data_IF_080916187253
#
_entry.id   IF_080916187253
#
_cell.length_a   1.000
_cell.length_b   1.000
_cell.length_c   1.000
_cell.angle_alpha   90.00
_cell.angle_beta   90.00
_cell.angle_gamma   90.00
#
_symmetry.space_group_name_H-M   'P 1'
#
loop_
_entity.id
_entity.type
_entity.pdbx_description
1 polymer ?
#
# COMPACT_ATOMS: atom_id res chain seq x y z
N UNK A 1 -13.25 6.62 1.95
CA UNK A 1 -11.76 6.58 2.34
C UNK A 1 -11.82 6.03 3.27
N UNK A 2 -10.43 5.68 3.72
CA UNK A 2 -10.32 4.74 4.60
C UNK A 2 -8.72 5.09 4.97
N UNK A 3 -8.75 5.54 6.82
CA UNK A 3 -7.75 5.92 7.51
C UNK A 3 -7.58 5.44 8.82
N UNK A 4 -6.62 4.07 9.13
CA UNK A 4 -7.20 3.16 10.54
C UNK A 4 -6.33 3.96 11.82
N UNK A 5 -5.55 5.28 11.41
CA UNK A 5 -4.50 5.71 12.38
C UNK A 5 -4.83 6.72 13.18
N UNK A 6 -5.62 7.52 12.75
CA UNK A 6 -6.40 8.62 12.80
C UNK A 6 -7.05 8.48 13.57
N UNK A 7 -7.36 9.12 14.94
CA UNK A 7 -8.78 8.87 15.86
C UNK A 7 -8.85 11.02 16.29
N UNK A 8 -9.99 10.34 16.85
CA UNK A 8 -10.85 12.18 16.80
C UNK A 8 -10.34 11.82 18.51
N UNK A 9 -10.21 13.02 19.09
CA UNK A 9 -9.49 12.90 20.55
C UNK A 9 -11.09 13.03 21.36
N UNK A 10 -11.97 13.70 20.77
CA UNK A 10 -13.38 14.05 21.39
C UNK A 10 -14.09 12.82 21.31
N UNK A 11 -13.89 11.55 20.53
CA UNK A 11 -14.76 10.13 20.69
C UNK A 11 -13.88 9.46 20.92
N UNK A 12 -12.55 9.12 20.75
CA UNK A 12 -11.54 8.34 20.82
C UNK A 12 -11.50 7.55 20.31
N UNK A 13 -12.33 7.14 19.08
CA UNK A 13 -12.57 6.47 17.87
C UNK A 13 -11.48 6.88 16.85
N UNK A 14 -11.97 5.93 15.71
CA UNK A 14 -11.18 6.23 14.36
C UNK A 14 -11.73 7.40 13.97
N UNK A 15 -11.41 8.03 12.90
CA UNK A 15 -11.88 9.65 12.36
C UNK A 15 -12.14 9.13 11.34
N UNK A 16 -12.27 7.93 10.27
CA UNK A 16 -12.25 7.67 9.52
C UNK A 16 -12.92 6.08 9.58
N UNK A 17 -13.44 5.25 8.46
CA UNK A 17 -13.24 3.67 8.58
C UNK A 17 -11.91 3.10 8.24
N UNK A 18 -11.65 2.58 9.28
CA UNK A 18 -10.54 1.78 9.67
C UNK A 18 -10.24 1.13 8.21
N UNK A 19 -10.62 0.50 7.57
CA UNK A 19 -10.42 -0.39 6.21
C UNK A 19 -11.63 -0.31 5.75
N UNK A 20 -11.73 -1.39 4.29
CA UNK A 20 -12.78 -1.84 3.75
C UNK A 20 -12.75 -2.96 3.12
N UNK A 21 -13.72 -3.85 3.14
CA UNK A 21 -13.54 -5.61 2.29
C UNK A 21 -14.18 -5.59 1.46
N UNK A 22 -13.77 -5.66 0.23
CA UNK A 22 -14.39 -5.89 -1.34
C UNK A 22 -14.52 -7.18 -2.18
N UNK A 23 -15.53 -6.91 -2.56
CA UNK A 23 -15.06 -8.21 -3.34
C UNK A 23 -14.75 -8.11 -4.94
N UNK A 24 -13.70 -8.61 -5.21
CA UNK A 24 -13.08 -8.58 -6.44
C UNK A 24 -13.78 -10.04 -7.30
N UNK A 25 -14.20 -10.48 -8.46
CA UNK A 25 -14.31 -11.31 -9.23
C UNK A 25 -13.05 -11.00 -10.05
N UNK A 26 -12.64 -12.86 -10.43
CA UNK A 26 -11.17 -12.86 -10.89
C UNK A 26 -11.82 -13.88 -11.97
N UNK A 27 -10.54 -14.34 -12.78
CA UNK A 27 -10.71 -15.42 -13.52
C UNK A 27 -9.68 -16.40 -13.30
N UNK A 28 -9.40 -17.67 -13.42
CA UNK A 28 -8.74 -18.65 -12.77
C UNK A 28 -8.53 -19.35 -13.35
N UNK A 29 -7.74 -20.56 -13.62
CA UNK A 29 -8.09 -21.59 -13.88
C UNK A 29 -7.83 -23.22 -12.86
N UNK A 30 -9.49 -23.64 -12.79
CA UNK A 30 -10.34 -24.47 -12.54
C UNK A 30 -9.08 -25.71 -12.48
N UNK A 31 -9.26 -26.56 -11.58
CA UNK A 31 -8.71 -28.33 -11.43
C UNK A 31 -8.56 -29.17 -12.62
N UNK A 32 -10.02 -28.85 -13.99
CA UNK A 32 -9.68 -29.47 -14.68
C UNK A 32 -9.28 -28.38 -16.15
N UNK A 33 -8.65 -27.62 -15.60
CA UNK A 33 -7.97 -26.96 -16.67
C UNK A 33 -8.79 -25.86 -17.45
N UNK A 34 -9.79 -25.32 -16.92
CA UNK A 34 -11.32 -24.76 -17.68
C UNK A 34 -10.71 -23.59 -16.89
N UNK A 35 -11.09 -22.19 -17.55
CA UNK A 35 -11.55 -21.14 -16.64
C UNK A 35 -12.72 -20.95 -15.98
N UNK A 36 -12.64 -20.50 -14.89
CA UNK A 36 -13.61 -20.49 -13.60
C UNK A 36 -14.10 -18.79 -13.30
N UNK A 37 -14.89 -18.34 -12.81
CA UNK A 37 -15.02 -17.33 -12.16
C UNK A 37 -15.34 -17.42 -10.99
N UNK A 38 -14.50 -16.83 -9.91
CA UNK A 38 -14.19 -16.89 -8.94
C UNK A 38 -13.98 -15.62 -7.97
N UNK A 39 -14.64 -15.59 -6.80
CA UNK A 39 -14.77 -14.09 -5.78
C UNK A 39 -13.60 -14.10 -5.02
N UNK A 40 -12.83 -13.14 -4.83
CA UNK A 40 -11.79 -13.35 -3.76
C UNK A 40 -12.04 -11.61 -2.73
N UNK A 41 -11.93 -11.71 -1.47
CA UNK A 41 -12.27 -10.99 -0.47
C UNK A 41 -11.00 -10.10 -0.25
N UNK A 42 -10.88 -9.06 -0.72
CA UNK A 42 -9.84 -7.85 -0.54
C UNK A 42 -10.08 -6.86 0.39
N UNK A 43 -8.96 -6.95 1.42
CA UNK A 43 -9.30 -5.87 2.70
C UNK A 43 -8.51 -5.18 1.99
N UNK A 44 -8.71 -3.47 2.59
CA UNK A 44 -7.62 -2.51 2.52
C UNK A 44 -7.58 -1.88 3.23
N UNK A 45 -6.52 -1.74 4.11
CA UNK A 45 -6.19 -0.77 5.12
C UNK A 45 -5.27 0.33 4.61
N UNK A 46 -5.14 1.54 5.41
CA UNK A 46 -4.20 2.36 5.12
C UNK A 46 -4.32 3.40 6.31
N UNK A 47 -2.77 4.09 6.34
CA UNK A 47 -2.45 4.93 7.38
C UNK A 47 -1.89 6.21 6.81
N UNK A 48 -1.63 7.21 7.62
CA UNK A 48 -0.73 8.48 7.75
C UNK A 48 0.20 8.31 8.80
N UNK A 49 1.37 8.53 7.91
CA UNK A 49 2.37 8.88 8.70
C UNK A 49 2.18 9.43 9.95
N UNK A 50 2.59 9.26 11.11
CA UNK A 50 2.15 9.59 12.65
C UNK A 50 2.67 10.61 13.05
N UNK A 51 4.22 11.42 12.37
CA UNK A 51 4.69 12.62 12.23
C UNK A 51 3.88 13.68 12.01
N UNK A 52 2.73 13.38 11.14
CA UNK A 52 1.76 14.63 10.61
C UNK A 52 0.58 15.40 11.97
N UNK A 53 1.11 14.60 13.06
CA UNK A 53 0.70 15.55 14.45
C UNK A 53 1.68 16.64 14.67
N UNK A 54 3.07 16.72 13.96
CA UNK A 54 3.89 17.97 14.22
C UNK A 54 4.14 18.83 13.04
N UNK A 55 3.80 18.24 11.40
CA UNK A 55 3.78 18.77 10.81
C UNK A 55 2.86 19.97 10.44
N UNK A 56 1.46 19.19 11.20
CA UNK A 56 -0.01 19.87 10.77
C UNK A 56 -0.30 20.50 11.90
N UNK A 57 0.88 20.13 13.15
CA UNK A 57 0.12 20.75 14.67
C UNK A 57 -1.04 21.93 14.47
N UNK A 58 -1.15 22.54 13.73
CA UNK A 58 -1.58 23.97 14.28
C UNK A 58 -2.62 23.90 13.57
N UNK A 59 -3.19 22.14 13.02
CA UNK A 59 -4.75 22.60 12.54
C UNK A 59 -5.09 20.90 13.41
N UNK A 60 -4.47 20.20 13.26
CA UNK A 60 -4.39 19.14 14.13
C UNK A 60 -4.68 18.60 16.15
N UNK A 61 -3.99 19.55 16.30
CA UNK A 61 -3.96 19.55 17.92
C UNK A 61 -5.13 19.77 18.38
N UNK A 62 -5.45 18.72 19.47
CA UNK A 62 -6.68 19.00 20.81
C UNK A 62 -7.88 18.73 19.56
N UNK A 63 -7.66 17.86 18.30
CA UNK A 63 -8.84 17.68 17.54
C UNK A 63 -8.65 15.85 17.03
N UNK A 64 -7.76 15.57 16.89
CA UNK A 64 -6.96 14.58 16.38
C UNK A 64 -5.87 13.73 16.90
N UNK A 65 -5.61 12.58 16.94
CA UNK A 65 -4.32 12.08 17.63
C UNK A 65 -4.26 10.92 16.17
N UNK A 66 -2.72 10.57 16.28
CA UNK A 66 -2.16 9.07 15.47
C UNK A 66 -1.96 8.52 16.62
N UNK A 67 -1.84 6.88 16.20
CA UNK A 67 -1.06 5.33 16.50
C UNK A 67 -0.06 5.53 15.73
N UNK A 68 0.81 4.21 16.12
CA UNK A 68 1.89 3.79 15.37
C UNK A 68 1.03 2.56 14.32
N UNK A 69 1.76 2.99 12.98
CA UNK A 69 0.95 1.96 11.78
C UNK A 69 1.40 0.32 12.24
N UNK A 70 2.42 0.06 13.22
CA UNK A 70 2.77 -0.97 13.08
C UNK A 70 1.18 -2.11 14.50
N UNK A 71 1.45 -1.11 15.50
CA UNK A 71 0.00 -1.37 16.67
C UNK A 71 -1.36 -0.87 15.85
N UNK A 72 -1.70 -0.40 15.24
CA UNK A 72 -2.74 -0.16 14.10
C UNK A 72 -3.14 -1.80 13.32
N UNK A 73 -1.70 -2.17 12.47
CA UNK A 73 -1.73 -3.24 11.71
C UNK A 73 -1.74 -4.32 12.58
N UNK A 74 -1.45 -4.72 13.64
CA UNK A 74 -1.40 -5.55 14.30
C UNK A 74 -3.14 -5.81 15.03
N UNK A 75 -3.78 -4.88 15.60
CA UNK A 75 -5.63 -4.54 15.30
C UNK A 75 -6.14 -5.06 14.91
N UNK A 76 -5.87 -4.20 13.81
CA UNK A 76 -6.87 -4.39 12.76
C UNK A 76 -6.89 -5.49 11.39
N UNK A 77 -5.82 -5.80 11.18
CA UNK A 77 -5.86 -6.87 9.79
C UNK A 77 -6.10 -8.35 10.90
N UNK A 78 -5.74 -8.79 11.84
CA UNK A 78 -6.91 -10.16 12.28
C UNK A 78 -8.33 -9.78 12.42
N UNK A 79 -8.73 -8.86 12.73
CA UNK A 79 -10.16 -8.40 12.54
C UNK A 79 -10.74 -8.42 10.90
N UNK A 80 -10.08 -7.85 10.19
CA UNK A 80 -10.20 -8.14 8.67
C UNK A 80 -10.17 -8.87 7.89
N UNK A 81 -9.34 -10.52 8.46
CA UNK A 81 -9.35 -12.03 8.14
C UNK A 81 -10.31 -12.80 9.07
N UNK A 82 -10.52 -12.04 10.08
CA UNK A 82 -12.26 -12.61 10.68
C UNK A 82 -13.39 -12.33 10.03
N UNK A 83 -13.34 -11.10 9.50
CA UNK A 83 -14.33 -11.09 8.62
C UNK A 83 -14.07 -11.21 7.43
N UNK A 84 -13.69 -12.28 7.03
CA UNK A 84 -13.25 -12.74 5.65
C UNK A 84 -12.45 -12.50 4.32
N UNK A 85 -11.58 -11.34 4.79
CA UNK A 85 -10.71 -10.63 3.70
C UNK A 85 -9.47 -11.93 3.41
N UNK A 86 -9.80 -12.64 2.19
CA UNK A 86 -8.47 -13.72 1.67
C UNK A 86 -7.11 -13.12 1.49
N UNK A 87 -6.79 -11.79 1.31
CA UNK A 87 -6.10 -10.72 0.65
C UNK A 87 -6.15 -9.92 1.66
N UNK A 88 -4.78 -9.04 1.93
CA UNK A 88 -4.97 -7.71 2.99
C UNK A 88 -3.72 -6.80 1.96
N UNK A 89 -4.16 -5.50 1.48
CA UNK A 89 -3.33 -4.41 1.02
C UNK A 89 -3.38 -3.06 1.73
N UNK A 90 -2.23 -2.99 1.94
CA UNK A 90 -1.91 -1.55 2.93
C UNK A 90 -1.63 -1.02 2.26
N UNK A 91 -2.14 0.61 2.66
CA UNK A 91 -1.84 1.70 1.61
C UNK A 91 -1.25 2.25 3.01
N UNK A 92 0.09 3.49 2.88
CA UNK A 92 0.50 3.83 3.79
C UNK A 92 1.48 4.68 3.28
N UNK A 93 1.25 6.15 3.84
CA UNK A 93 2.06 7.54 3.34
C UNK A 93 3.48 7.32 4.17
N UNK A 94 4.44 6.64 4.20
CA UNK A 94 5.71 6.52 4.96
C UNK A 94 6.42 5.61 3.76
N UNK A 95 7.93 5.99 3.88
CA UNK A 95 9.03 5.28 3.70
C UNK A 95 9.54 3.81 4.18
N UNK A 96 10.46 3.31 3.87
CA UNK A 96 11.52 2.55 4.82
C UNK A 96 12.14 3.28 5.92
N UNK A 97 12.61 2.60 6.75
CA UNK A 97 13.07 3.00 8.05
C UNK A 97 13.60 1.75 9.12
N UNK A 98 14.80 1.60 9.68
CA UNK A 98 15.11 0.34 10.56
C UNK A 98 15.46 1.28 11.66
N UNK A 99 15.48 2.51 12.07
CA UNK A 99 15.35 3.20 13.11
C UNK A 99 15.22 2.66 14.27
N UNK A 100 15.05 2.06 15.59
CA UNK A 100 14.57 2.09 16.94
C UNK A 100 13.27 2.39 16.59
N UNK A 101 12.45 1.19 16.39
CA UNK A 101 11.08 1.71 16.10
C UNK A 101 10.22 2.57 17.01
N UNK A 102 9.51 3.67 16.64
CA UNK A 102 8.48 4.02 17.52
C UNK A 102 7.07 4.22 17.05
N UNK A 103 6.14 4.41 18.23
CA UNK A 103 5.07 4.02 17.09
C UNK A 103 4.70 5.65 16.90
N UNK A 104 5.36 6.72 17.07
CA UNK A 104 5.65 8.01 16.57
C UNK A 104 6.33 8.32 15.05
N UNK A 105 7.15 6.74 14.30
CA UNK A 105 8.24 7.04 13.80
C UNK A 105 7.34 7.81 12.51
N UNK A 106 7.91 8.57 11.33
CA UNK A 106 7.62 9.15 10.12
C UNK A 106 7.22 8.16 8.94
N UNK A 107 8.43 6.79 9.29
CA UNK A 107 8.99 6.11 7.75
C UNK A 107 8.38 4.48 8.37
N UNK A 108 7.58 4.14 8.99
CA UNK A 108 7.25 3.10 9.89
C UNK A 108 6.58 2.13 9.10
N UNK A 109 6.94 1.70 7.69
CA UNK A 109 6.68 0.88 6.69
C UNK A 109 7.91 -0.33 6.65
N UNK A 110 9.17 -0.71 6.99
CA UNK A 110 9.63 -1.76 7.57
C UNK A 110 9.29 -2.50 8.56
N UNK A 111 8.57 -1.40 9.21
CA UNK A 111 7.80 -2.56 10.45
C UNK A 111 6.37 -2.84 10.23
N UNK A 112 5.72 -2.02 9.69
CA UNK A 112 4.42 -2.43 9.05
C UNK A 112 5.03 -4.02 8.10
N UNK A 113 5.99 -3.86 7.23
CA UNK A 113 5.97 -4.90 6.44
C UNK A 113 5.80 -6.56 7.24
N UNK A 114 6.46 -6.46 8.75
CA UNK A 114 6.65 -7.73 9.93
C UNK A 114 5.56 -8.15 10.34
N UNK A 115 4.34 -7.36 10.15
CA UNK A 115 2.84 -7.43 10.45
C UNK A 115 2.47 -8.74 9.63
N UNK A 116 2.22 -10.01 10.50
CA UNK A 116 1.53 -11.19 10.01
C UNK A 116 -0.07 -10.60 8.86
N UNK A 117 0.09 -11.31 8.16
CA UNK A 117 -0.88 -10.76 7.16
C UNK A 117 -1.41 -9.78 6.39
N UNK A 118 -0.24 -8.95 6.20
CA UNK A 118 -0.21 -8.10 5.14
C UNK A 118 0.19 -8.79 3.84
N UNK A 119 -0.31 -8.79 2.78
CA UNK A 119 0.09 -9.41 1.31
C UNK A 119 0.45 -8.47 0.41
N UNK A 120 0.00 -7.40 0.78
CA UNK A 120 0.88 -6.00 -0.56
C UNK A 120 1.03 -5.05 0.58
N UNK A 121 1.89 -3.91 -0.18
CA UNK A 121 1.71 -2.54 0.52
C UNK A 121 2.26 -1.48 -0.87
N UNK A 122 1.25 -0.92 -1.02
CA UNK A 122 1.30 0.69 -1.47
C UNK A 122 2.11 1.97 -0.41
N UNK A 123 3.38 2.60 -1.36
CA UNK A 123 4.52 3.20 -0.40
C UNK A 123 4.63 4.51 -0.71
N UNK A 124 4.74 5.14 0.11
CA UNK A 124 4.90 6.90 -0.40
C UNK A 124 5.70 8.01 0.19
N UNK A 125 5.48 8.79 0.20
CA UNK A 125 6.22 10.15 1.14
C UNK A 125 7.92 10.28 1.06
N UNK A 126 8.91 9.01 1.43
CA UNK A 126 10.33 9.64 0.83
C UNK A 126 10.13 9.69 -0.76
N UNK A 127 9.59 10.06 -1.13
CA UNK A 127 9.42 10.24 -3.07
C UNK A 127 10.68 9.52 -3.62
N UNK A 128 10.56 8.41 -3.35
CA UNK A 128 11.56 7.22 -3.73
C UNK A 128 11.09 6.59 -4.97
N UNK A 129 11.88 5.60 -5.51
CA UNK A 129 11.44 4.69 -6.69
C UNK A 129 12.03 2.99 -6.18
N UNK A 130 10.97 2.47 -5.94
CA UNK A 130 11.08 1.45 -5.29
C UNK A 130 9.49 0.43 -6.35
N UNK A 131 10.80 -0.85 -7.11
CA UNK A 131 11.53 -1.59 -6.77
C UNK A 131 12.23 -0.80 -7.73
N UNK A 132 13.76 -0.68 -7.60
CA UNK A 132 14.97 -0.05 -8.48
C UNK A 132 16.28 -0.85 -7.83
N UNK A 133 16.74 -2.07 -8.76
CA UNK A 133 17.50 -2.73 -8.53
C UNK A 133 19.49 -1.71 -8.60
N UNK A 134 19.11 -0.74 -9.31
CA UNK A 134 20.13 -0.03 -9.38
C UNK A 134 19.91 1.48 -8.28
N UNK A 135 19.42 1.18 -7.56
CA UNK A 135 19.26 2.27 -6.40
C UNK A 135 20.42 2.18 -5.17
N UNK A 136 20.59 3.44 -5.18
CA UNK A 136 21.78 3.55 -3.62
C UNK A 136 21.36 3.98 -2.66
N UNK A 137 20.01 4.07 -2.39
CA UNK A 137 18.58 4.41 -1.18
C UNK A 137 19.38 3.62 -0.01
N UNK A 138 19.81 3.95 0.97
CA UNK A 138 20.53 3.00 2.02
C UNK A 138 19.39 1.90 2.46
N UNK A 139 18.12 2.52 2.59
CA UNK A 139 17.43 1.84 3.33
C UNK A 139 16.46 0.99 2.81
N UNK A 140 17.05 1.02 0.91
CA UNK A 140 16.98 -0.21 0.02
C UNK A 140 17.76 -1.44 0.41
N UNK A 141 18.63 -1.12 0.91
CA UNK A 141 19.85 -2.42 1.28
C UNK A 141 19.23 -3.02 2.52
N UNK A 142 18.36 -2.77 2.96
CA UNK A 142 18.21 -3.36 4.58
C UNK A 142 17.68 -4.32 5.03
N UNK A 143 18.27 -5.51 5.61
CA UNK A 143 18.02 -6.74 6.38
C UNK A 143 16.19 -7.04 5.60
N UNK A 144 15.92 -8.28 4.41
CA UNK A 144 14.96 -8.45 3.81
C UNK A 144 14.16 -7.88 2.98
N UNK A 145 14.94 -7.02 2.64
CA UNK A 145 14.79 -5.56 1.66
C UNK A 145 15.04 -6.48 0.28
N UNK A 146 14.32 -6.80 -0.79
CA UNK A 146 15.04 -7.48 -2.35
C UNK A 146 14.61 -6.06 -3.21
N UNK A 147 15.54 -4.56 -3.00
CA UNK A 147 15.15 -3.87 -4.12
C UNK A 147 15.10 -4.50 -5.73
N UNK A 148 15.37 -5.36 -6.21
CA UNK A 148 15.08 -5.89 -7.53
C UNK A 148 14.01 -6.39 -7.45
N UNK A 149 13.54 -7.28 -6.82
CA UNK A 149 12.09 -8.03 -6.97
C UNK A 149 10.74 -6.75 -6.34
N UNK A 150 11.08 -5.95 -5.56
CA UNK A 150 10.04 -4.84 -4.85
C UNK A 150 9.61 -5.84 -3.68
N UNK A 151 10.60 -6.38 -2.88
CA UNK A 151 9.91 -7.42 -1.49
C UNK A 151 10.16 -6.21 -0.36
N UNK A 152 9.55 -6.52 0.55
CA UNK A 152 10.19 -5.60 1.99
C UNK A 152 9.58 -6.77 2.70
N UNK A 153 10.34 -7.67 3.20
CA UNK A 153 10.19 -8.64 4.40
C UNK A 153 9.22 -10.13 3.71
N UNK A 154 9.35 -9.74 2.30
CA UNK A 154 8.22 -11.20 1.94
C UNK A 154 7.33 -10.35 1.58
N UNK A 155 7.09 -8.94 1.43
CA UNK A 155 5.67 -8.39 1.23
C UNK A 155 5.63 -7.60 -0.21
N UNK A 156 5.00 -7.70 -0.98
CA UNK A 156 5.37 -7.05 -2.18
C UNK A 156 4.70 -5.48 -2.19
N UNK A 157 5.90 -4.89 -2.46
CA UNK A 157 5.67 -3.69 -1.84
C UNK A 157 6.62 -2.73 -3.27
N UNK A 158 5.18 -1.10 -3.48
CA UNK A 158 5.42 -0.53 -4.66
C UNK A 158 5.70 0.99 -3.91
N UNK A 159 7.02 2.08 -4.79
CA UNK A 159 6.47 3.36 -4.33
C UNK A 159 6.84 4.09 -5.91
N UNK A 160 5.80 4.81 -6.31
CA UNK A 160 6.14 5.28 -7.57
C UNK A 160 6.28 6.44 -7.48
N UNK A 161 7.48 7.16 -7.29
CA UNK A 161 8.41 8.30 -6.96
C UNK A 161 7.15 9.61 -6.63
N UNK A 162 7.58 10.65 -7.27
CA UNK A 162 6.65 11.57 -6.55
C UNK A 162 6.27 12.53 -8.17
N UNK A 163 5.44 12.98 -8.16
CA UNK A 163 4.26 14.11 -9.29
C UNK A 163 3.64 13.27 -10.32
N UNK A 164 3.62 12.16 -9.88
CA UNK A 164 2.90 11.13 -11.20
C UNK A 164 3.67 10.34 -12.53
N UNK A 165 5.22 10.45 -11.86
CA UNK A 165 6.38 10.53 -12.73
C UNK A 165 6.24 9.15 -13.11
N UNK A 166 5.27 8.21 -12.17
CA UNK A 166 5.82 6.39 -12.27
C UNK A 166 4.28 6.17 -12.16
N UNK A 167 3.88 4.91 -12.27
CA UNK A 167 2.23 3.80 -11.94
C UNK A 167 3.29 2.61 -10.95
N UNK A 168 2.84 3.14 -10.25
CA UNK A 168 3.36 1.85 -9.03
C UNK A 168 2.20 0.44 -9.50
N UNK A 169 2.38 -0.63 -10.01
CA UNK A 169 2.11 -1.79 -10.52
C UNK A 169 2.47 -3.18 -9.28
N UNK A 170 1.71 -3.99 -8.72
CA UNK A 170 1.71 -4.69 -8.50
C UNK A 170 0.87 -5.99 -8.88
N UNK A 171 1.71 -6.83 -9.00
CA UNK A 171 0.43 -8.45 -9.96
C UNK A 171 0.24 -9.83 -9.00
N UNK A 172 -0.26 -9.58 -8.15
CA UNK A 172 -0.72 -10.90 -7.60
C UNK A 172 -0.77 -11.89 -8.09
N UNK A 173 0.02 -12.83 -7.71
CA UNK A 173 -0.24 -14.11 -8.24
C UNK A 173 -1.09 -15.17 -6.96
N UNK A 174 -2.06 -15.37 -7.86
CA UNK A 174 -3.07 -16.17 -6.89
C UNK A 174 -3.30 -17.43 -6.75
N UNK A 175 -3.01 -18.17 -5.86
CA UNK A 175 -3.83 -19.94 -5.88
C UNK A 175 -4.67 -20.26 -4.58
N UNK A 176 -5.31 -20.58 -4.85
CA UNK A 176 -6.55 -21.48 -4.07
C UNK A 176 -5.74 -22.76 -2.90
N UNK A 177 -6.02 -22.14 -1.92
CA UNK A 177 -4.75 -23.59 -1.28
C UNK A 177 -6.21 -24.87 -0.55
N UNK A 178 -7.45 -24.96 -1.00
CA UNK A 178 -8.76 -25.48 -0.51
C UNK A 178 -9.16 -24.75 0.37
N UNK A 179 -9.13 -23.67 0.91
CA UNK A 179 -9.93 -22.90 1.75
C UNK A 179 -10.01 -21.68 1.54
N UNK A 180 -9.09 -20.78 0.71
CA UNK A 180 -9.31 -19.47 0.62
C UNK A 180 -7.84 -19.10 -0.08
N UNK A 181 -8.20 -18.11 -1.24
CA UNK A 181 -7.57 -17.36 -2.05
C UNK A 181 -5.90 -17.52 -1.77
N UNK A 182 -4.40 -17.15 -1.70
CA UNK A 182 -3.06 -17.27 -0.78
C UNK A 182 -2.53 -16.48 -2.03
N UNK A 183 -1.22 -15.37 -1.65
CA UNK A 183 -0.66 -15.33 -2.71
C UNK A 183 0.59 -15.90 -2.65
N UNK A 184 1.01 -16.66 -3.92
CA UNK A 184 2.10 -16.92 -4.80
C UNK A 184 3.30 -16.02 -4.52
N UNK A 185 4.06 -15.45 -3.69
CA UNK A 185 4.76 -14.87 -3.85
C UNK A 185 6.11 -15.15 -4.71
N UNK A 186 6.47 -16.05 -5.11
CA UNK A 186 7.13 -16.73 -5.99
C UNK A 186 7.10 -16.07 -7.17
N UNK A 187 5.73 -16.02 -7.92
CA UNK A 187 5.26 -15.69 -8.99
C UNK A 187 4.41 -14.31 -9.30
N UNK A 188 4.56 -13.39 -7.88
CA UNK A 188 3.75 -12.01 -8.00
C UNK A 188 5.15 -11.51 -8.30
N UNK A 189 4.56 -10.28 -9.27
CA UNK A 189 5.57 -9.61 -9.90
C UNK A 189 5.31 -7.98 -9.05
N UNK A 190 6.17 -7.01 -8.83
CA UNK A 190 6.24 -5.77 -8.89
C UNK A 190 7.10 -4.82 -9.51
N UNK A 191 6.44 -3.66 -10.20
CA UNK A 191 6.96 -2.78 -10.59
C UNK A 191 6.89 -1.29 -10.66
N UNK A 192 7.62 -0.09 -10.92
CA UNK A 192 7.00 0.70 -10.64
C UNK A 192 7.33 1.65 -12.52
N UNK A 193 6.37 1.80 -13.26
CA UNK A 193 6.49 2.44 -15.17
C UNK A 193 6.76 3.76 -15.39
N UNK A 194 7.61 3.98 -15.44
CA UNK A 194 7.79 5.52 -16.04
C UNK A 194 6.57 5.92 -16.78
N UNK A 195 6.30 7.58 -16.64
CA UNK A 195 5.67 7.63 -17.62
C UNK A 195 6.55 8.42 -19.02
N UNK A 196 7.29 8.41 -19.00
CA UNK A 196 8.34 8.68 -20.11
C UNK A 196 8.79 7.26 -20.57
N UNK A 197 9.36 7.39 -21.63
CA UNK A 197 9.50 6.09 -22.61
C UNK A 197 11.14 6.11 -22.34
N UNK A 198 12.02 4.96 -23.17
CA UNK A 198 13.25 5.37 -23.30
C UNK A 198 14.05 5.75 -24.28
N UNK A 199 13.06 6.25 -25.16
CA UNK A 199 13.33 7.14 -26.32
C UNK A 199 12.85 8.83 -25.75
N UNK A 200 12.17 8.92 -24.64
CA UNK A 200 12.19 10.32 -24.12
C UNK A 200 11.15 10.58 -24.11
N UNK A 201 10.52 10.26 -25.42
CA UNK A 201 8.63 10.45 -25.66
C UNK A 201 8.04 10.49 -24.75
N UNK A 202 6.53 10.49 -24.23
CA UNK A 202 6.05 10.30 -23.14
C UNK A 202 4.55 9.31 -23.44
N UNK A 203 4.41 8.66 -22.28
CA UNK A 203 2.88 7.83 -23.01
C UNK A 203 1.88 8.72 -23.02
N UNK A 204 0.97 8.57 -24.17
CA UNK A 204 -0.15 9.67 -24.61
C UNK A 204 -1.37 9.30 -23.17
N UNK A 205 -1.49 10.48 -22.78
CA UNK A 205 -2.59 11.01 -21.98
C UNK A 205 -3.94 10.20 -22.59
N UNK A 206 -4.73 10.13 -22.02
CA UNK A 206 -6.49 10.08 -21.59
C UNK A 206 -7.26 10.81 -22.60
N UNK A 207 -7.44 11.44 -23.39
CA UNK A 207 -8.12 12.64 -23.36
C UNK A 207 -9.51 13.32 -22.44
N UNK A 208 -10.49 11.74 -22.27
CA UNK A 208 -11.08 11.72 -21.14
C UNK A 208 -10.84 12.25 -19.90
N UNK A 209 -9.26 11.81 -19.56
CA UNK A 209 -9.16 12.54 -17.89
C UNK A 209 -9.03 14.31 -18.49
N UNK A 210 -8.11 14.80 -19.21
CA UNK A 210 -7.79 16.20 -19.46
C UNK A 210 -9.48 16.44 -19.55
N UNK A 211 -10.56 16.62 -20.02
CA UNK A 211 -11.73 17.03 -20.61
C UNK A 211 -12.21 16.58 -18.75
N UNK A 212 -12.34 15.95 -18.23
CA UNK A 212 -12.91 15.86 -16.53
C UNK A 212 -12.32 16.74 -15.86
N UNK A 213 -11.16 16.88 -16.29
CA UNK A 213 -10.60 18.12 -15.02
C UNK A 213 -10.10 19.34 -15.82
N UNK A 214 -10.84 20.03 -16.52
CA UNK A 214 -10.83 21.22 -17.89
C UNK A 214 -11.46 22.49 -17.44
N UNK A 215 -12.27 22.32 -16.20
CA UNK A 215 -13.30 23.41 -15.76
C UNK A 215 -12.59 23.96 -14.47
N UNK A 216 -12.05 22.72 -13.81
CA UNK A 216 -10.91 23.06 -13.02
C UNK A 216 -9.45 23.56 -13.44
N UNK A 217 -8.92 23.03 -14.13
CA UNK A 217 -8.10 23.09 -14.53
C UNK A 217 -7.68 25.05 -15.25
N UNK A 218 -8.69 25.85 -15.46
CA UNK A 218 -9.27 26.85 -16.14
C UNK A 218 -9.14 27.76 -15.07
N UNK A 219 -9.70 27.28 -13.40
CA UNK A 219 -9.97 28.41 -12.80
C UNK A 219 -8.76 29.20 -11.87
#
# INVERSE_FOLDING_TARGET
QVLANVYSVKSGKPLFAPYHIIDKQITATGPDGKAITSTVKVGIISFAPPTIMAWDKRWLEGRVYTQGVRETAEKFIPEMRARGAELVVAISHGGLDDSPYSPTMENGNYYLSQVPGVDAMLIGHSHQLFPNAASTVPQFNLPGVDKARGMVNGVPTVMANLWGKHLGVIGLRLRHDGKQWVVDKSATTVEARGIQNADKSYVQPDPAIAKLVAEEHAA
#
